data_IF_243908593337
#
_entry.id   IF_243908593337
#
_cell.length_a   1.000
_cell.length_b   1.000
_cell.length_c   1.000
_cell.angle_alpha   90.00
_cell.angle_beta   90.00
_cell.angle_gamma   90.00
#
_symmetry.space_group_name_H-M   'P 1'
#
loop_
_entity.id
_entity.type
_entity.pdbx_description
1 polymer ?
#
# COMPACT_ATOMS: atom_id res chain seq x y z
N UNK A 1 -11.54 30.64 -16.76
CA UNK A 1 -12.52 30.62 -16.14
C UNK A 1 -12.08 28.95 -15.68
N UNK A 2 -12.02 28.80 -14.59
CA UNK A 2 -11.46 27.22 -14.44
C UNK A 2 -13.28 26.38 -14.62
N UNK A 3 -13.30 25.52 -15.68
CA UNK A 3 -14.51 24.89 -16.38
C UNK A 3 -14.91 23.96 -14.72
N UNK A 4 -15.84 24.17 -13.92
CA UNK A 4 -16.87 23.05 -13.01
C UNK A 4 -17.28 22.51 -13.58
N UNK A 5 -16.72 21.16 -13.23
CA UNK A 5 -17.44 19.68 -13.92
C UNK A 5 -18.56 18.69 -12.43
N UNK A 6 -19.68 18.93 -12.48
CA UNK A 6 -20.33 18.46 -11.82
C UNK A 6 -20.82 17.35 -12.11
N UNK A 7 -20.85 16.12 -11.24
CA UNK A 7 -21.40 14.61 -11.68
C UNK A 7 -22.42 14.23 -10.50
N UNK A 8 -22.90 13.24 -10.56
CA UNK A 8 -23.51 12.67 -9.57
C UNK A 8 -23.21 12.39 -8.41
N UNK A 9 -21.46 11.74 -8.26
CA UNK A 9 -20.41 11.29 -7.52
C UNK A 9 -19.87 12.75 -7.55
N UNK A 10 -19.61 13.10 -7.53
CA UNK A 10 -18.39 14.58 -7.35
C UNK A 10 -18.45 16.00 -8.22
N UNK A 11 -17.94 16.99 -7.04
CA UNK A 11 -18.03 18.20 -8.18
C UNK A 11 -16.33 18.13 -8.34
N UNK A 12 -15.79 18.36 -9.83
CA UNK A 12 -14.36 18.48 -10.34
C UNK A 12 -14.68 19.83 -10.40
N UNK A 13 -13.30 21.10 -10.27
CA UNK A 13 -12.22 21.88 -10.11
C UNK A 13 -11.36 21.36 -11.06
N UNK A 14 -10.47 22.70 -11.77
CA UNK A 14 -9.43 22.74 -12.80
C UNK A 14 -8.22 21.77 -11.74
N UNK A 15 -8.34 22.05 -10.32
CA UNK A 15 -7.21 22.03 -9.38
C UNK A 15 -7.91 21.11 -8.14
N UNK A 16 -9.29 20.48 -8.40
CA UNK A 16 -9.79 20.17 -6.96
C UNK A 16 -11.30 19.13 -7.05
N UNK A 17 -10.90 17.88 -6.74
CA UNK A 17 -11.92 16.95 -6.93
C UNK A 17 -12.96 17.34 -5.08
N UNK A 18 -14.17 17.47 -5.20
CA UNK A 18 -15.12 17.42 -4.04
C UNK A 18 -15.87 15.78 -4.31
N UNK A 19 -15.87 15.05 -3.33
CA UNK A 19 -16.10 13.77 -3.22
C UNK A 19 -17.90 14.01 -2.59
N UNK A 20 -19.02 14.05 -3.19
CA UNK A 20 -20.26 14.09 -2.97
C UNK A 20 -20.59 12.89 -1.57
N UNK A 21 -20.00 11.81 -2.05
CA UNK A 21 -20.53 10.58 -1.47
C UNK A 21 -19.72 9.69 -0.77
N UNK A 22 -19.20 10.26 0.58
CA UNK A 22 -17.75 9.89 1.48
C UNK A 22 -18.08 8.71 1.47
N UNK A 23 -19.37 8.07 2.31
CA UNK A 23 -19.45 6.80 2.93
C UNK A 23 -18.73 5.60 2.09
N UNK A 24 -18.60 5.94 0.62
CA UNK A 24 -17.86 4.54 -0.18
C UNK A 24 -16.28 4.81 -0.03
N UNK A 25 -16.16 6.33 0.85
CA UNK A 25 -14.40 5.86 1.17
C UNK A 25 -14.59 5.87 3.20
N UNK A 26 -15.25 6.33 3.06
CA UNK A 26 -14.46 6.11 4.83
C UNK A 26 -14.96 5.03 5.71
N UNK A 27 -14.31 4.11 6.61
CA UNK A 27 -14.37 2.72 6.80
C UNK A 27 -14.96 3.32 8.60
N UNK A 28 -16.56 2.93 8.49
CA UNK A 28 -16.69 3.08 10.09
C UNK A 28 -16.54 1.94 10.98
N UNK A 29 -16.32 1.74 12.16
CA UNK A 29 -16.46 0.70 13.18
C UNK A 29 -17.31 -0.26 13.01
N UNK A 30 -18.40 0.45 12.73
CA UNK A 30 -19.93 -0.27 13.08
C UNK A 30 -19.93 -0.90 11.54
N UNK A 31 -19.42 -0.49 10.45
CA UNK A 31 -19.61 -1.07 8.86
C UNK A 31 -18.83 -2.68 8.87
N UNK A 32 -18.22 -2.78 9.83
CA UNK A 32 -17.23 -4.28 9.72
C UNK A 32 -17.55 -5.15 11.26
N UNK A 33 -18.67 -4.77 11.73
CA UNK A 33 -18.91 -5.68 13.05
C UNK A 33 -19.85 -6.78 12.28
N UNK A 34 -19.18 -8.04 13.04
CA UNK A 34 -19.81 -9.45 11.91
C UNK A 34 -18.98 -9.97 11.41
N UNK A 35 -18.34 -8.61 10.71
CA UNK A 35 -17.79 -9.96 8.97
C UNK A 35 -16.60 -10.55 9.40
N UNK A 36 -16.86 -11.62 8.83
CA UNK A 36 -15.84 -12.91 8.71
C UNK A 36 -14.75 -12.36 7.95
N UNK A 37 -13.21 -13.71 8.16
CA UNK A 37 -12.21 -12.76 7.66
C UNK A 37 -11.98 -12.54 5.79
N UNK A 38 -13.15 -13.35 5.27
CA UNK A 38 -13.34 -13.67 4.03
C UNK A 38 -13.87 -12.55 3.26
N UNK A 39 -15.07 -12.11 3.96
CA UNK A 39 -15.98 -10.78 3.74
C UNK A 39 -15.37 -9.48 4.10
N UNK A 40 -14.62 -9.72 5.18
CA UNK A 40 -13.41 -8.45 5.65
C UNK A 40 -12.52 -8.22 4.45
N UNK A 41 -11.42 -9.12 3.93
CA UNK A 41 -10.61 -9.11 3.07
C UNK A 41 -10.94 -8.32 1.15
N UNK A 42 -12.26 -8.85 1.55
CA UNK A 42 -13.10 -8.91 -0.08
C UNK A 42 -13.68 -6.80 0.23
N UNK A 43 -13.94 -6.51 1.20
CA UNK A 43 -14.54 -5.31 1.57
C UNK A 43 -13.75 -4.25 1.28
N UNK A 44 -12.76 -4.81 2.39
CA UNK A 44 -11.35 -3.40 2.69
C UNK A 44 -10.53 -3.36 0.87
N UNK A 45 -10.00 -4.71 -0.43
CA UNK A 45 -9.99 -4.74 -0.99
C UNK A 45 -10.79 -4.04 -1.87
N UNK A 46 -11.87 -3.95 -2.47
CA UNK A 46 -13.15 -3.07 -2.94
C UNK A 46 -12.42 -1.58 -2.61
N UNK A 47 -12.32 -1.45 -1.59
CA UNK A 47 -12.41 0.22 -0.84
C UNK A 47 -10.70 0.55 -1.18
N UNK A 48 -9.45 0.00 -1.23
CA UNK A 48 -8.26 0.14 -1.77
C UNK A 48 -8.45 0.43 -3.57
N UNK A 49 -9.36 -0.10 -4.21
CA UNK A 49 -9.40 -0.52 -5.81
C UNK A 49 -9.83 0.90 -5.66
N UNK A 50 -10.86 1.39 -5.02
CA UNK A 50 -11.82 3.02 -5.37
C UNK A 50 -10.56 3.89 -4.95
N UNK A 51 -9.15 4.02 -4.16
CA UNK A 51 -8.51 4.84 -4.23
C UNK A 51 -7.99 5.35 -5.57
N UNK A 52 -7.81 4.05 -6.48
CA UNK A 52 -7.09 4.28 -7.50
C UNK A 52 -6.66 5.77 -8.29
N UNK A 53 -8.05 6.50 -8.42
CA UNK A 53 -8.36 7.83 -8.97
C UNK A 53 -7.78 8.57 -8.44
N UNK A 54 -7.54 8.35 -7.22
CA UNK A 54 -6.86 9.75 -6.37
C UNK A 54 -5.42 9.79 -6.31
N UNK A 55 -4.37 8.32 -6.30
CA UNK A 55 -3.45 8.07 -6.15
C UNK A 55 -2.41 8.91 -7.07
N UNK A 56 -2.94 9.25 -8.06
CA UNK A 56 -2.01 10.05 -9.38
C UNK A 56 -3.05 10.01 -10.20
N UNK A 57 -2.92 11.37 -11.07
CA UNK A 57 -3.06 11.66 -12.65
C UNK A 57 -2.53 10.84 -13.67
N UNK A 58 -1.60 10.32 -13.33
CA UNK A 58 -0.62 9.94 -14.47
C UNK A 58 -1.09 7.97 -14.50
N UNK A 59 -1.29 7.29 -15.68
CA UNK A 59 -2.12 6.20 -15.67
C UNK A 59 -1.03 5.09 -15.15
N UNK A 60 0.27 5.33 -15.49
CA UNK A 60 1.36 3.94 -15.20
C UNK A 60 1.56 4.28 -13.00
N UNK A 61 1.16 5.23 -13.08
CA UNK A 61 1.21 5.05 -11.66
C UNK A 61 -0.03 4.33 -10.94
N UNK A 62 -0.99 4.76 -11.23
CA UNK A 62 -2.26 4.04 -10.92
C UNK A 62 -2.47 2.14 -11.57
N UNK A 63 -1.78 2.28 -12.82
CA UNK A 63 -1.61 0.47 -12.70
C UNK A 63 -0.67 -0.19 -11.64
N UNK A 64 0.56 0.79 -11.54
CA UNK A 64 1.48 0.20 -10.38
C UNK A 64 0.59 -0.31 -8.81
N UNK A 65 0.26 0.90 -8.68
CA UNK A 65 -1.01 0.93 -7.42
C UNK A 65 -1.77 -0.16 -7.05
N UNK A 66 -2.59 -1.06 -8.89
CA UNK A 66 -3.67 -1.95 -8.84
C UNK A 66 -3.21 -3.21 -8.64
N UNK A 67 -1.58 -3.11 -9.40
CA UNK A 67 -0.78 -4.33 -9.26
C UNK A 67 -0.33 -4.52 -7.31
N UNK A 68 0.13 -3.72 -7.15
CA UNK A 68 0.83 -3.50 -5.63
C UNK A 68 -0.08 -4.14 -4.78
N UNK A 69 -2.11 -3.59 -5.05
CA UNK A 69 -2.67 -4.32 -4.42
C UNK A 69 -3.27 -5.31 -4.42
N UNK A 70 -3.16 -6.16 -5.81
CA UNK A 70 -3.50 -6.73 -6.37
C UNK A 70 -2.60 -8.13 -5.49
N UNK A 71 -1.41 -8.14 -5.55
CA UNK A 71 0.11 -8.95 -5.47
C UNK A 71 -0.52 -8.69 -3.82
N UNK A 72 -1.00 -8.13 -2.72
CA UNK A 72 -0.65 -7.54 -1.49
C UNK A 72 -2.42 -8.85 -1.18
N UNK A 73 -3.35 -8.88 -1.79
CA UNK A 73 -4.17 -9.49 -1.11
C UNK A 73 -4.73 -10.65 -1.82
N UNK A 74 -3.79 -11.16 -2.88
CA UNK A 74 -3.94 -12.07 -3.64
C UNK A 74 -2.78 -13.31 -3.39
N UNK A 75 -1.64 -12.79 -3.39
CA UNK A 75 -0.08 -13.29 -3.90
C UNK A 75 0.61 -13.46 -2.09
N UNK A 76 0.45 -12.23 -1.71
CA UNK A 76 1.62 -11.78 -0.20
C UNK A 76 1.34 -12.59 0.59
N UNK A 77 2.28 -13.76 1.29
CA UNK A 77 2.41 -14.47 2.35
C UNK A 77 3.20 -13.32 3.01
N UNK A 78 2.37 -12.54 3.74
CA UNK A 78 3.19 -11.14 4.67
C UNK A 78 3.76 -11.95 6.05
N UNK A 79 3.22 -13.12 7.11
CA UNK A 79 3.44 -13.92 7.49
C UNK A 79 5.01 -14.56 7.89
N UNK A 80 4.87 -14.99 6.39
CA UNK A 80 6.04 -15.61 5.79
C UNK A 80 7.12 -14.41 5.81
N UNK A 81 7.05 -13.12 4.98
CA UNK A 81 8.02 -12.47 4.53
C UNK A 81 8.38 -11.35 6.21
N UNK A 82 7.19 -11.50 7.09
CA UNK A 82 7.82 -10.90 8.35
C UNK A 82 8.62 -11.77 8.81
N UNK A 83 8.07 -12.92 9.31
CA UNK A 83 9.09 -14.17 9.78
C UNK A 83 10.77 -14.16 9.14
N UNK A 84 10.73 -14.06 8.27
CA UNK A 84 12.07 -14.09 7.73
C UNK A 84 13.11 -12.88 7.96
N UNK A 85 12.29 -11.65 8.50
CA UNK A 85 13.17 -10.30 8.59
C UNK A 85 13.42 -10.30 10.09
N UNK A 86 12.16 -10.48 10.84
CA UNK A 86 12.08 -10.28 12.25
C UNK A 86 12.50 -11.74 13.33
N UNK A 87 12.49 -12.48 12.41
CA UNK A 87 12.71 -14.12 13.21
C UNK A 87 11.37 -14.16 14.15
N UNK A 88 11.95 -15.41 15.39
CA UNK A 88 10.95 -15.59 16.17
C UNK A 88 10.32 -14.31 17.17
N UNK A 89 11.71 -13.68 17.57
CA UNK A 89 11.72 -12.31 18.60
C UNK A 89 10.57 -11.56 18.89
N UNK A 90 9.67 -11.79 17.61
CA UNK A 90 8.68 -10.54 17.83
C UNK A 90 7.07 -11.18 17.95
N UNK A 91 6.87 -11.24 19.14
CA UNK A 91 5.34 -12.04 18.92
C UNK A 91 4.51 -11.16 19.83
N UNK A 92 4.72 -9.91 20.51
CA UNK A 92 4.39 -9.13 21.59
C UNK A 92 3.04 -8.39 20.98
N UNK A 93 3.38 -8.58 19.76
CA UNK A 93 2.08 -7.39 18.98
C UNK A 93 1.12 -8.06 17.87
N UNK A 94 1.04 -8.78 17.32
CA UNK A 94 0.35 -9.17 16.83
C UNK A 94 -1.28 -8.93 16.57
N UNK A 95 -1.38 -7.50 15.91
CA UNK A 95 -3.04 -6.60 15.66
C UNK A 95 -3.45 -8.00 15.28
N UNK A 96 -4.60 -7.38 15.47
CA UNK A 96 -5.38 -8.47 14.55
C UNK A 96 -5.77 -7.72 13.39
N UNK A 97 -6.05 -8.98 12.33
CA UNK A 97 -5.94 -8.59 10.78
C UNK A 97 -7.04 -7.11 10.76
N UNK A 98 -8.25 -7.61 11.03
CA UNK A 98 -8.85 -6.19 11.06
C UNK A 98 -8.24 -4.51 11.09
N UNK A 99 -7.68 -4.59 12.53
CA UNK A 99 -7.30 -3.58 12.93
C UNK A 99 -5.94 -3.23 11.84
N UNK A 100 -4.93 -4.32 11.39
CA UNK A 100 -3.98 -4.18 10.30
C UNK A 100 -4.44 -3.11 9.12
N UNK A 101 -5.93 -3.93 8.65
CA UNK A 101 -6.25 -3.46 7.13
C UNK A 101 -7.25 -1.99 7.34
N UNK A 102 -7.42 -1.75 8.85
CA UNK A 102 -8.36 -0.76 9.07
C UNK A 102 -6.96 0.29 8.93
N UNK A 103 -6.00 0.32 9.29
CA UNK A 103 -4.72 1.07 10.04
C UNK A 103 -3.84 1.40 8.43
N UNK A 104 -3.93 0.46 8.26
CA UNK A 104 -3.26 0.79 6.12
C UNK A 104 -4.03 1.16 5.64
N UNK A 105 -5.49 1.42 5.43
CA UNK A 105 -6.57 1.72 4.93
C UNK A 105 -7.02 3.42 5.20
N UNK A 106 -6.62 3.62 6.68
CA UNK A 106 -6.28 4.63 6.93
C UNK A 106 -5.14 5.73 6.41
N UNK A 107 -3.74 4.90 7.07
CA UNK A 107 -2.53 5.09 6.18
C UNK A 107 -2.77 5.37 4.79
N UNK A 108 -2.96 4.57 3.71
CA UNK A 108 -3.40 5.15 2.30
C UNK A 108 -4.78 6.05 2.15
N UNK A 109 -5.74 6.59 3.07
CA UNK A 109 -6.12 7.10 2.61
C UNK A 109 -5.83 9.00 3.09
N UNK A 110 -4.65 8.79 4.21
CA UNK A 110 -3.98 10.17 4.38
C UNK A 110 -3.18 10.61 3.24
N UNK A 111 -2.47 9.41 2.89
CA UNK A 111 -1.68 9.77 1.80
C UNK A 111 -1.78 10.56 0.64
N UNK A 112 -3.54 9.82 0.08
CA UNK A 112 -3.87 10.76 -1.02
C UNK A 112 -5.20 11.65 -0.35
N UNK A 113 -5.07 12.36 0.45
CA UNK A 113 -5.59 13.12 1.01
C UNK A 113 -5.30 14.84 0.70
N UNK A 114 -5.81 15.97 0.14
CA UNK A 114 -5.40 16.92 0.41
C UNK A 114 -4.65 17.66 1.38
N UNK A 115 -3.62 18.77 0.96
CA UNK A 115 -2.85 19.61 2.13
C UNK A 115 -3.59 20.80 2.10
N UNK A 116 -4.17 21.04 3.18
CA UNK A 116 -4.47 22.44 3.79
C UNK A 116 -3.69 23.40 3.73
N UNK A 117 -4.18 24.66 4.01
CA UNK A 117 -3.01 25.91 4.26
C UNK A 117 -2.80 26.31 5.40
N UNK A 118 -4.27 25.66 6.38
CA UNK A 118 -4.19 26.67 7.82
C UNK A 118 -3.43 24.98 8.91
N UNK A 119 -3.61 24.00 8.56
CA UNK A 119 -3.61 22.90 9.39
C UNK A 119 -1.50 22.27 9.73
N UNK A 120 -0.92 23.02 9.84
CA UNK A 120 0.28 22.88 9.04
C UNK A 120 0.88 21.38 9.97
N UNK A 121 0.51 21.05 11.21
CA UNK A 121 0.53 19.02 11.74
C UNK A 121 0.41 18.74 11.29
N UNK A 122 -1.16 18.79 10.49
CA UNK A 122 -1.75 17.48 9.62
C UNK A 122 -1.22 17.31 8.52
N UNK A 123 -0.98 18.93 7.84
CA UNK A 123 -0.03 18.40 6.60
C UNK A 123 1.00 18.19 6.78
N UNK A 124 2.15 18.15 7.57
CA UNK A 124 3.61 17.75 7.69
C UNK A 124 3.06 15.88 7.90
N UNK A 125 2.15 15.22 8.27
CA UNK A 125 1.48 13.98 8.53
C UNK A 125 1.06 13.45 7.11
N UNK A 126 0.60 14.22 6.22
CA UNK A 126 0.08 14.21 4.85
C UNK A 126 1.27 13.54 3.63
N UNK A 127 2.64 15.02 3.73
CA UNK A 127 3.30 14.84 3.63
C UNK A 127 3.94 13.95 3.64
N UNK A 128 4.53 13.38 4.53
CA UNK A 128 5.56 12.10 5.06
C UNK A 128 4.70 10.54 4.90
N UNK A 129 3.44 10.57 4.54
CA UNK A 129 2.70 9.73 3.98
C UNK A 129 2.79 9.39 2.75
N UNK A 130 2.54 10.68 2.11
CA UNK A 130 2.68 10.88 0.45
C UNK A 130 4.09 10.37 0.06
N UNK A 131 4.75 10.74 0.74
CA UNK A 131 6.24 10.42 0.53
C UNK A 131 6.47 9.21 0.45
N UNK A 132 6.62 8.51 1.83
CA UNK A 132 5.94 6.47 1.82
C UNK A 132 5.73 6.39 1.09
N UNK A 133 4.54 6.48 0.62
CA UNK A 133 3.66 5.78 -0.51
C UNK A 133 4.26 5.93 -1.96
N UNK A 134 4.57 6.68 -2.11
CA UNK A 134 5.38 7.51 -3.39
C UNK A 134 6.39 6.75 -3.21
N UNK A 135 7.57 6.33 -2.45
CA UNK A 135 8.69 5.04 -2.26
C UNK A 135 8.43 4.01 -2.69
N UNK A 136 7.17 3.45 -2.14
CA UNK A 136 6.61 2.28 -2.35
C UNK A 136 6.10 1.77 -3.59
N UNK A 137 5.93 3.11 -4.03
CA UNK A 137 5.32 2.74 -5.68
C UNK A 137 6.31 2.75 -6.09
N UNK A 138 7.33 3.64 -6.08
CA UNK A 138 8.86 3.57 -7.27
C UNK A 138 9.71 2.40 -7.14
N UNK A 139 9.64 1.80 -5.69
CA UNK A 139 10.29 0.33 -5.82
C UNK A 139 9.37 -0.72 -6.56
N UNK A 140 8.49 -0.50 -6.02
CA UNK A 140 7.29 -1.60 -6.90
C UNK A 140 7.17 -1.64 -8.11
N UNK A 141 7.05 -0.54 -9.38
CA UNK A 141 7.56 0.12 -10.69
C UNK A 141 8.58 -0.66 -10.90
N UNK A 142 9.55 -0.50 -10.28
CA UNK A 142 11.07 -1.39 -10.69
C UNK A 142 11.06 -2.78 -10.70
N UNK A 143 10.16 -3.31 -9.33
CA UNK A 143 10.34 -4.54 -9.28
C UNK A 143 9.28 -5.47 -10.35
N UNK A 144 8.46 -4.60 -11.13
CA UNK A 144 7.70 -5.25 -12.05
C UNK A 144 8.17 -5.24 -13.38
N UNK A 145 8.55 -3.35 -13.36
CA UNK A 145 9.42 -3.90 -14.73
C UNK A 145 10.83 -4.99 -15.23
N UNK A 146 10.85 -5.16 -13.79
CA UNK A 146 12.22 -6.13 -14.20
C UNK A 146 12.29 -7.51 -13.95
N UNK A 147 11.01 -7.99 -13.15
CA UNK A 147 10.29 -9.34 -13.15
C UNK A 147 9.14 -9.82 -14.38
N UNK A 148 8.56 -8.74 -15.02
CA UNK A 148 7.65 -9.07 -16.00
C UNK A 148 8.63 -9.83 -17.22
N UNK A 149 9.73 -9.08 -17.10
CA UNK A 149 10.46 -9.60 -18.37
C UNK A 149 11.45 -10.55 -18.40
N UNK A 150 11.54 -11.50 -17.22
CA UNK A 150 12.29 -12.30 -17.10
C UNK A 150 11.57 -13.58 -16.53
N UNK A 151 10.87 -14.59 -17.54
CA UNK A 151 10.36 -15.69 -16.78
C UNK A 151 9.37 -15.80 -15.60
N UNK A 152 8.43 -17.12 -15.65
CA UNK A 152 7.62 -16.94 -14.60
C UNK A 152 8.43 -17.50 -13.29
N UNK A 153 9.21 -18.16 -13.58
CA UNK A 153 9.93 -18.83 -12.01
C UNK A 153 10.25 -17.50 -11.50
N UNK A 154 11.63 -16.86 -12.02
CA UNK A 154 11.61 -15.05 -11.27
C UNK A 154 10.69 -14.58 -10.99
N UNK A 155 9.61 -14.22 -11.11
CA UNK A 155 8.76 -13.68 -10.46
C UNK A 155 8.13 -14.34 -9.30
N UNK A 156 8.14 -16.09 -9.37
CA UNK A 156 7.23 -16.69 -8.00
C UNK A 156 8.53 -16.37 -6.95
N UNK A 157 9.90 -16.61 -7.64
CA UNK A 157 11.04 -16.52 -6.64
C UNK A 157 11.00 -15.24 -5.61
N UNK A 158 10.88 -14.23 -6.66
CA UNK A 158 10.83 -13.03 -5.94
C UNK A 158 9.87 -12.34 -5.39
N UNK A 159 8.38 -12.97 -5.54
CA UNK A 159 7.62 -12.22 -5.13
C UNK A 159 6.73 -13.15 -4.00
N UNK A 160 7.14 -14.09 -4.28
CA UNK A 160 6.27 -15.48 -3.13
C UNK A 160 6.94 -16.10 -2.16
N UNK A 161 8.50 -16.39 -3.05
CA UNK A 161 9.51 -17.14 -2.11
C UNK A 161 10.61 -15.82 -1.30
N UNK A 162 10.40 -14.52 -1.76
CA UNK A 162 11.22 -13.83 -1.40
C UNK A 162 12.72 -13.90 -1.14
N UNK A 163 13.10 -14.24 -1.72
CA UNK A 163 14.72 -14.44 -1.88
C UNK A 163 15.68 -13.45 -1.89
N UNK A 164 15.19 -12.23 -2.14
CA UNK A 164 16.47 -10.70 -1.59
C UNK A 164 16.29 -11.23 -0.35
N UNK A 165 15.09 -11.29 0.70
CA UNK A 165 15.30 -11.58 1.99
C UNK A 165 16.40 -12.61 2.77
N UNK A 166 16.86 -13.68 1.47
CA UNK A 166 17.79 -14.87 2.30
C UNK A 166 18.86 -14.36 2.36
N UNK A 167 19.35 -15.06 3.47
CA UNK A 167 21.12 -15.08 4.23
C UNK A 167 21.79 -15.29 3.39
N UNK A 168 21.34 -16.06 2.16
CA UNK A 168 22.55 -16.30 1.07
C UNK A 168 23.13 -15.43 0.05
N UNK A 169 22.71 -14.16 0.31
CA UNK A 169 23.55 -13.46 -0.61
C UNK A 169 24.63 -12.74 -0.45
N UNK A 170 25.49 -13.86 0.22
CA UNK A 170 26.81 -12.75 0.46
C UNK A 170 27.92 -13.27 -0.72
N UNK A 171 27.60 -13.74 -2.09
CA UNK A 171 28.99 -13.60 -2.57
C UNK A 171 28.48 -13.64 -4.30
N UNK A 172 27.53 -13.20 -4.77
CA UNK A 172 27.27 -13.11 -6.17
C UNK A 172 25.81 -11.85 -6.66
N UNK A 173 25.12 -11.87 -5.93
CA UNK A 173 23.94 -10.90 -6.06
C UNK A 173 23.96 -9.54 -6.32
N UNK A 174 23.21 -9.40 -7.06
CA UNK A 174 23.28 -7.78 -7.95
C UNK A 174 23.01 -7.59 -7.15
N UNK A 175 23.86 -6.25 -7.45
CA UNK A 175 23.80 -4.81 -6.11
C UNK A 175 21.70 -4.48 -5.78
N UNK A 176 21.10 -4.58 -6.85
CA UNK A 176 20.16 -4.37 -6.89
C UNK A 176 18.71 -5.16 -5.65
N UNK A 177 19.10 -6.19 -6.11
CA UNK A 177 18.65 -7.39 -5.33
C UNK A 177 18.48 -7.00 -3.25
N UNK A 178 20.42 -7.01 -3.43
CA UNK A 178 20.29 -5.95 -2.00
C UNK A 178 19.49 -5.03 -1.48
N UNK A 179 19.38 -3.55 -2.99
CA UNK A 179 18.69 -2.86 -2.29
C UNK A 179 17.35 -2.69 -2.18
N UNK A 180 16.58 -3.64 -2.87
CA UNK A 180 15.56 -4.09 -3.04
C UNK A 180 15.18 -4.55 -1.44
N UNK A 181 15.71 -5.67 -0.85
CA UNK A 181 15.82 -6.24 0.28
C UNK A 181 15.82 -5.89 1.73
N UNK A 182 16.63 -4.68 1.47
CA UNK A 182 16.99 -3.59 2.13
C UNK A 182 15.91 -2.55 2.44
N UNK A 183 15.01 -2.19 1.32
CA UNK A 183 14.01 -1.91 1.37
C UNK A 183 12.70 -2.30 1.79
N UNK A 184 12.63 -3.85 1.37
CA UNK A 184 11.20 -4.44 2.22
C UNK A 184 11.66 -4.81 3.58
N UNK A 185 13.05 -4.60 4.01
CA UNK A 185 12.70 -4.89 5.23
C UNK A 185 12.47 -3.40 6.11
N UNK A 186 12.85 -2.36 5.41
CA UNK A 186 12.36 -0.99 5.84
C UNK A 186 11.18 -0.90 6.25
N UNK A 187 10.24 -1.39 5.05
CA UNK A 187 8.58 -1.24 5.22
C UNK A 187 7.89 -2.38 5.83
N UNK A 188 8.97 -3.27 6.39
CA UNK A 188 8.55 -4.35 7.39
C UNK A 188 8.37 -3.78 8.85
N UNK A 189 9.34 -2.98 9.46
CA UNK A 189 9.70 -2.33 10.07
C UNK A 189 8.60 -1.09 10.31
N UNK A 190 8.30 -0.64 9.35
CA UNK A 190 7.64 0.36 9.20
C UNK A 190 6.10 -0.20 9.57
N UNK A 191 5.81 -1.20 9.08
CA UNK A 191 4.30 -2.05 9.29
C UNK A 191 4.29 -2.44 10.96
N UNK A 192 5.38 -2.71 11.33
CA UNK A 192 5.50 -3.28 12.72
C UNK A 192 5.09 -1.66 13.96
N UNK A 193 5.94 -1.01 13.37
CA UNK A 193 5.71 0.33 14.22
C UNK A 193 4.47 1.17 13.88
N UNK A 194 3.70 1.09 12.58
CA UNK A 194 2.51 1.88 12.80
C UNK A 194 1.23 1.13 12.90
N UNK A 195 1.63 -0.64 12.87
CA UNK A 195 0.67 -1.65 12.67
C UNK A 195 -0.18 -1.50 11.74
N UNK A 196 0.62 -1.39 10.63
CA UNK A 196 0.06 -1.35 9.43
C UNK A 196 0.32 -2.62 8.58
N UNK A 197 -0.37 -3.30 7.12
CA UNK A 197 0.28 -4.16 6.24
C UNK A 197 0.49 -3.40 5.13
N UNK A 198 1.37 -2.80 4.64
CA UNK A 198 1.59 -1.89 3.56
C UNK A 198 2.52 -2.92 2.82
#
# INVERSE_FOLDING_TARGET
MSAIIETKNAISTGTRVLVKNIDKYIVSENCTKGFTNQTLITFYYRRFTRLKSYISQRQMIRDTYMNYIKYKFKYEDYEKKRHLILGDKITSNQLNLKEQLSRTYNFLFTAVSYIEKDNASTNKDILMAKQIFKNILTVEYFKTENNEKVNNDDYYQYRMAFRQLGKKHTNSGNNKDISIGEFDKLVTYLNETLGTRL
#
